data_IF_623195006780
#
_entry.id   IF_623195006780
#
_cell.length_a   1.000
_cell.length_b   1.000
_cell.length_c   1.000
_cell.angle_alpha   90.00
_cell.angle_beta   90.00
_cell.angle_gamma   90.00
#
_symmetry.space_group_name_H-M   'P 1'
#
loop_
_entity.id
_entity.type
_entity.pdbx_description
1 polymer ?
#
# COMPACT_ATOMS: atom_id res chain seq x y z
N UNK A 1 17.56 -16.06 -6.49
CA UNK A 1 16.66 -17.16 -5.68
C UNK A 1 17.12 -16.53 -3.92
N UNK A 2 18.67 -16.93 -3.61
CA UNK A 2 19.25 -16.32 -2.41
C UNK A 2 19.38 -15.01 -2.52
N UNK A 3 19.32 -14.02 -2.91
CA UNK A 3 19.60 -12.61 -2.64
C UNK A 3 18.89 -12.12 -1.27
N UNK A 4 17.78 -12.28 -0.70
CA UNK A 4 17.74 -12.11 0.28
C UNK A 4 18.91 -12.33 1.77
N UNK A 5 20.12 -13.34 1.12
CA UNK A 5 21.19 -13.63 1.93
C UNK A 5 22.19 -12.94 1.53
N UNK A 6 22.22 -13.01 -0.01
CA UNK A 6 23.47 -12.48 -0.32
C UNK A 6 22.67 -11.12 -1.52
N UNK A 7 22.82 -9.73 -1.57
CA UNK A 7 22.22 -8.91 -2.24
C UNK A 7 23.07 -8.30 -3.43
N UNK A 8 24.48 -9.18 -3.49
CA UNK A 8 26.23 -8.49 -4.16
C UNK A 8 25.48 -8.64 -5.86
N UNK A 9 24.64 -9.70 -6.41
CA UNK A 9 24.25 -9.40 -7.83
C UNK A 9 23.07 -8.62 -8.14
N UNK A 10 22.11 -8.30 -7.01
CA UNK A 10 21.05 -7.47 -7.35
C UNK A 10 21.89 -6.00 -6.89
N UNK A 11 22.28 -5.82 -6.66
CA UNK A 11 22.95 -4.50 -6.05
C UNK A 11 24.07 -4.01 -7.60
N UNK A 12 24.87 -4.93 -7.70
CA UNK A 12 25.75 -4.76 -9.02
C UNK A 12 24.89 -4.56 -10.28
N UNK A 13 23.66 -5.54 -10.52
CA UNK A 13 22.63 -5.02 -11.49
C UNK A 13 21.92 -3.78 -11.66
N UNK A 14 21.21 -3.31 -10.34
CA UNK A 14 21.22 -2.18 -9.79
C UNK A 14 21.82 -1.00 -10.38
N UNK A 15 23.07 -0.74 -10.05
CA UNK A 15 24.18 0.38 -10.87
C UNK A 15 24.05 0.05 -12.13
N UNK A 16 23.99 -1.19 -13.01
CA UNK A 16 24.48 -0.77 -14.35
C UNK A 16 23.53 -0.53 -14.67
N UNK A 17 22.09 -1.38 -14.53
CA UNK A 17 20.67 -0.64 -15.02
C UNK A 17 20.70 1.52 -14.67
N UNK A 18 20.92 1.72 -13.58
CA UNK A 18 21.14 2.99 -13.68
C UNK A 18 21.84 3.67 -14.29
N UNK A 19 23.20 3.65 -14.53
CA UNK A 19 23.92 3.60 -15.36
C UNK A 19 23.22 3.81 -16.98
N UNK A 20 22.95 2.63 -17.60
CA UNK A 20 22.58 2.44 -18.82
C UNK A 20 21.14 2.84 -19.28
N UNK A 21 20.41 3.22 -17.97
CA UNK A 21 19.13 3.68 -18.40
C UNK A 21 18.78 4.43 -16.65
N UNK A 22 19.26 5.74 -16.87
CA UNK A 22 18.83 7.22 -16.09
C UNK A 22 17.43 7.13 -15.39
N UNK A 23 16.83 6.91 -16.47
CA UNK A 23 15.01 7.28 -15.82
C UNK A 23 14.29 6.30 -15.99
N UNK A 24 14.77 5.38 -15.96
CA UNK A 24 13.91 3.49 -15.75
C UNK A 24 14.61 3.38 -14.11
N UNK A 25 12.84 3.55 -13.58
CA UNK A 25 12.12 2.69 -12.54
C UNK A 25 12.51 2.04 -11.87
N UNK A 26 13.14 1.31 -10.83
CA UNK A 26 14.24 0.20 -10.74
C UNK A 26 13.88 0.20 -9.21
N UNK A 27 13.18 -1.35 -9.10
CA UNK A 27 12.55 -1.61 -7.66
C UNK A 27 13.83 -3.18 -8.09
N UNK A 28 14.56 -3.32 -6.62
CA UNK A 28 15.15 -4.51 -5.99
C UNK A 28 14.75 -5.42 -5.27
N UNK A 29 14.33 -6.47 -5.69
CA UNK A 29 13.33 -7.51 -5.30
C UNK A 29 13.94 -7.70 -3.61
N UNK A 30 14.70 -8.02 -3.02
CA UNK A 30 15.10 -8.03 -2.29
C UNK A 30 15.71 -6.93 -0.94
N UNK A 31 15.15 -5.90 -1.70
CA UNK A 31 15.49 -4.50 -0.73
C UNK A 31 14.04 -4.59 -0.18
N UNK A 32 13.44 -4.76 -1.30
CA UNK A 32 11.49 -4.76 -1.30
C UNK A 32 10.10 -5.67 -0.50
N UNK A 33 11.01 -6.68 -0.59
CA UNK A 33 10.57 -7.62 0.05
C UNK A 33 11.67 -8.69 0.35
N UNK A 34 12.43 -8.71 1.07
CA UNK A 34 13.38 -9.54 1.82
C UNK A 34 12.56 -10.82 2.54
N UNK A 35 11.84 -11.51 1.82
CA UNK A 35 11.48 -12.97 2.23
C UNK A 35 12.23 -14.53 0.82
N UNK A 36 12.22 -15.21 1.86
CA UNK A 36 12.41 -16.50 1.11
C UNK A 36 11.48 -16.42 0.08
N UNK A 37 11.10 -17.06 -1.33
CA UNK A 37 10.39 -17.53 -2.48
C UNK A 37 10.14 -16.38 -3.16
N UNK A 38 11.16 -16.68 -4.56
CA UNK A 38 11.20 -15.64 -5.87
C UNK A 38 9.91 -15.56 -6.57
N UNK A 39 8.72 -16.24 -6.73
CA UNK A 39 7.41 -15.82 -7.15
C UNK A 39 7.11 -14.73 -6.56
N UNK A 40 6.45 -14.18 -5.42
CA UNK A 40 6.54 -13.66 -4.50
C UNK A 40 6.79 -12.41 -4.74
N UNK A 41 8.13 -12.61 -4.28
CA UNK A 41 8.93 -11.67 -4.22
C UNK A 41 9.66 -10.54 -5.79
N UNK A 42 9.52 -11.62 -6.70
CA UNK A 42 9.35 -10.58 -7.83
C UNK A 42 8.19 -10.13 -8.70
N UNK A 43 6.88 -10.61 -8.30
CA UNK A 43 5.33 -10.22 -8.46
C UNK A 43 5.78 -9.07 -7.91
N UNK A 44 5.64 -8.96 -6.34
CA UNK A 44 5.79 -7.78 -5.38
C UNK A 44 7.07 -6.37 -6.10
N UNK A 45 8.14 -7.03 -6.50
CA UNK A 45 8.99 -5.95 -7.18
C UNK A 45 8.15 -5.24 -8.61
N UNK A 46 7.83 -6.24 -9.50
CA UNK A 46 7.28 -5.98 -10.97
C UNK A 46 6.42 -4.93 -10.65
N UNK A 47 5.20 -5.34 -9.90
CA UNK A 47 4.04 -4.08 -9.38
C UNK A 47 4.86 -3.15 -8.81
N UNK A 48 5.76 -3.07 -8.15
CA UNK A 48 6.12 -1.91 -7.48
C UNK A 48 6.56 -0.94 -8.27
N UNK A 49 7.60 -1.55 -9.52
CA UNK A 49 8.24 -0.77 -10.80
C UNK A 49 7.09 -0.32 -11.30
N UNK A 50 6.13 -0.67 -11.68
CA UNK A 50 4.89 -0.55 -12.64
C UNK A 50 4.15 0.54 -12.04
N UNK A 51 3.60 0.45 -10.69
CA UNK A 51 2.48 1.51 -10.22
C UNK A 51 3.50 3.14 -9.79
N UNK A 52 5.05 2.86 -9.84
CA UNK A 52 6.35 4.09 -9.06
C UNK A 52 5.93 5.02 -9.95
N UNK A 53 5.89 5.04 -11.53
CA UNK A 53 5.89 6.38 -12.35
C UNK A 53 4.73 7.03 -12.17
N UNK A 54 3.44 6.11 -11.78
CA UNK A 54 2.25 7.16 -11.40
C UNK A 54 2.39 7.62 -10.37
N UNK A 55 2.95 6.95 -9.25
CA UNK A 55 2.40 7.21 -8.06
C UNK A 55 3.61 8.23 -7.39
N UNK A 56 4.33 8.42 -8.47
CA UNK A 56 5.37 9.45 -8.47
C UNK A 56 4.93 11.07 -9.03
N UNK A 57 4.26 10.87 -9.95
CA UNK A 57 3.35 11.92 -10.41
C UNK A 57 2.37 12.55 -9.57
N UNK A 58 1.65 11.75 -9.09
CA UNK A 58 0.45 12.25 -7.72
C UNK A 58 1.19 12.63 -6.69
N UNK A 59 2.21 11.97 -5.80
CA UNK A 59 2.70 12.96 -4.92
C UNK A 59 3.35 14.23 -5.30
N UNK A 60 3.95 14.02 -6.06
CA UNK A 60 4.70 15.49 -6.89
C UNK A 60 3.81 16.80 -6.71
N UNK A 61 2.31 16.52 -7.32
CA UNK A 61 1.72 17.12 -7.84
C UNK A 61 0.79 17.61 -6.47
N UNK A 62 0.69 16.88 -5.60
CA UNK A 62 0.50 17.01 -3.96
C UNK A 62 1.43 17.75 -3.62
N UNK A 63 2.82 17.63 -3.41
CA UNK A 63 3.41 18.29 -2.88
C UNK A 63 3.32 19.34 -2.95
N UNK A 64 3.71 19.74 -4.38
CA UNK A 64 3.48 20.71 -5.00
C UNK A 64 3.03 21.80 -4.80
N UNK A 65 1.06 21.28 -4.78
CA UNK A 65 0.26 22.20 -4.60
C UNK A 65 0.29 22.88 -2.79
N UNK A 66 0.63 21.69 -2.02
CA UNK A 66 0.77 21.99 -0.59
C UNK A 66 1.84 23.18 -0.55
N UNK A 67 3.08 23.13 -1.20
CA UNK A 67 4.48 23.57 -1.30
C UNK A 67 3.50 25.65 -1.77
N UNK A 68 3.29 25.64 -2.73
CA UNK A 68 2.62 26.62 -3.41
C UNK A 68 1.42 27.80 -2.71
N UNK A 69 0.26 26.63 -1.52
CA UNK A 69 -0.22 27.25 -0.56
C UNK A 69 0.67 27.96 0.55
N UNK A 70 1.91 27.79 0.88
CA UNK A 70 2.59 28.56 1.65
C UNK A 70 2.54 27.42 2.69
N UNK A 71 1.97 26.13 2.58
CA UNK A 71 2.68 24.89 3.58
C UNK A 71 4.13 24.65 3.23
N UNK A 72 4.73 23.46 4.57
CA UNK A 72 5.60 22.54 4.22
C UNK A 72 5.67 21.37 3.73
N UNK A 73 7.03 20.91 3.02
CA UNK A 73 6.55 19.21 2.33
C UNK A 73 6.48 18.62 2.91
N UNK A 74 5.49 18.57 4.12
CA UNK A 74 4.80 17.37 5.22
C UNK A 74 3.48 16.29 5.06
N UNK A 75 3.91 16.34 3.83
CA UNK A 75 2.42 15.63 3.91
C UNK A 75 2.35 13.82 4.33
N UNK A 76 1.68 13.16 4.38
CA UNK A 76 1.88 11.73 5.10
C UNK A 76 0.89 10.82 3.98
N UNK A 77 1.44 9.93 3.18
CA UNK A 77 0.59 8.92 2.85
C UNK A 77 0.12 7.98 3.78
N UNK A 78 -1.23 7.39 3.32
CA UNK A 78 -1.59 6.31 3.86
C UNK A 78 -1.16 4.85 3.18
N UNK A 79 -0.72 4.00 3.54
CA UNK A 79 -0.11 2.82 3.08
C UNK A 79 -0.99 1.38 3.44
N UNK A 80 -1.61 0.62 2.59
CA UNK A 80 -1.96 -0.48 3.00
C UNK A 80 -2.30 -1.54 4.22
N UNK A 81 -1.01 -1.52 5.11
CA UNK A 81 -1.02 -1.41 6.46
C UNK A 81 -1.76 -0.98 7.49
N UNK A 82 -1.76 -0.20 7.24
CA UNK A 82 -2.60 1.24 8.27
C UNK A 82 -1.66 2.13 8.89
N UNK A 83 -0.42 2.18 8.22
CA UNK A 83 0.62 2.47 8.60
C UNK A 83 0.58 4.18 7.95
N UNK A 84 1.95 5.22 7.81
CA UNK A 84 2.13 6.45 7.16
C UNK A 84 3.71 6.56 6.39
N UNK A 85 3.70 7.04 5.72
CA UNK A 85 5.11 7.17 4.95
C UNK A 85 4.63 8.86 4.36
N UNK A 86 5.89 8.75 3.93
CA UNK A 86 6.54 10.35 3.77
C UNK A 86 6.42 10.07 1.94
N UNK A 87 6.07 11.18 1.27
CA UNK A 87 6.27 10.76 -0.02
C UNK A 87 6.76 10.30 -1.06
N UNK A 88 8.64 10.21 -0.42
CA UNK A 88 9.70 9.61 -1.01
C UNK A 88 9.59 8.03 -0.35
N UNK A 89 9.38 7.71 0.40
CA UNK A 89 9.13 6.31 0.78
C UNK A 89 7.72 5.14 0.19
N UNK A 90 6.75 6.35 -0.31
CA UNK A 90 5.85 5.93 -0.75
C UNK A 90 5.66 5.38 -2.71
N UNK A 91 7.22 6.37 -2.97
CA UNK A 91 7.13 6.36 -4.46
C UNK A 91 8.15 5.12 -4.42
N UNK A 92 9.04 4.83 -3.25
CA UNK A 92 10.08 3.70 -3.44
C UNK A 92 9.18 2.34 -2.89
N UNK A 93 8.21 2.50 -2.62
CA UNK A 93 7.35 1.27 -1.94
C UNK A 93 6.05 1.42 -2.45
N UNK A 94 5.84 1.90 -3.89
CA UNK A 94 4.57 2.22 -4.29
C UNK A 94 3.28 0.81 -4.32
N UNK A 95 3.94 -0.41 -4.33
CA UNK A 95 3.10 -0.95 -3.78
C UNK A 95 2.17 -0.90 -2.50
N UNK A 96 3.07 -0.47 -1.59
CA UNK A 96 2.04 0.14 -0.18
C UNK A 96 0.71 0.60 -0.12
N UNK A 97 0.84 1.56 -1.90
CA UNK A 97 -0.33 3.11 -1.92
C UNK A 97 -1.66 1.73 -2.66
N UNK A 98 -1.66 0.16 -3.01
CA UNK A 98 -2.46 -0.86 -3.19
C UNK A 98 -3.68 -0.62 -1.80
N UNK A 99 -5.06 -0.21 -1.80
CA UNK A 99 -5.87 -0.69 -1.27
C UNK A 99 -5.50 0.38 0.09
N UNK A 100 -4.82 1.54 -0.02
CA UNK A 100 -4.70 2.34 0.91
C UNK A 100 -5.68 3.26 1.69
N UNK A 101 -6.52 3.51 0.67
CA UNK A 101 -7.94 4.26 1.07
C UNK A 101 -8.46 3.20 1.95
N UNK A 102 -8.94 2.22 1.67
CA UNK A 102 -9.52 1.36 2.34
C UNK A 102 -9.31 0.85 3.72
N UNK A 103 -8.08 0.49 3.98
CA UNK A 103 -7.26 0.61 5.19
C UNK A 103 -6.91 1.53 5.90
N UNK A 104 -7.24 2.66 5.62
CA UNK A 104 -7.63 3.92 6.58
C UNK A 104 -8.81 3.87 7.74
N UNK A 105 -9.65 3.30 6.96
CA UNK A 105 -11.10 3.00 8.12
C UNK A 105 -10.80 2.79 9.11
N UNK A 106 -10.49 0.96 9.77
CA UNK A 106 -10.67 0.86 10.65
C UNK A 106 -9.51 1.68 11.55
N UNK A 107 -8.63 2.30 11.31
CA UNK A 107 -7.56 2.96 12.16
C UNK A 107 -8.38 3.98 12.57
N UNK A 108 -9.62 4.92 11.48
CA UNK A 108 -9.56 6.27 12.24
C UNK A 108 -11.22 5.12 12.51
N UNK A 109 -11.57 4.15 12.68
CA UNK A 109 -12.66 3.99 13.35
C UNK A 109 -11.91 3.29 14.73
N UNK A 110 -11.34 2.45 15.02
CA UNK A 110 -10.36 2.45 16.33
C UNK A 110 -10.42 3.40 16.87
N UNK A 111 -9.40 4.57 16.57
CA UNK A 111 -9.55 6.00 16.66
C UNK A 111 -10.60 6.59 17.86
N UNK A 112 -12.10 6.59 17.46
CA UNK A 112 -13.24 6.72 17.62
C UNK A 112 -13.54 6.27 18.68
N UNK A 113 -13.75 4.73 18.36
CA UNK A 113 -14.15 3.51 19.19
C UNK A 113 -13.28 3.91 20.64
N UNK A 114 -11.70 4.02 21.07
CA UNK A 114 -11.14 4.53 22.10
C UNK A 114 -11.39 5.54 22.98
N UNK A 115 -11.93 6.82 21.92
CA UNK A 115 -12.56 7.89 22.67
C UNK A 115 -14.25 6.95 24.00
N UNK A 116 -14.86 6.10 23.59
CA UNK A 116 -15.48 5.70 24.03
C UNK A 116 -15.14 4.18 25.00
N UNK A 117 -14.27 3.81 25.32
CA UNK A 117 -13.35 2.91 25.59
C UNK A 117 -13.57 1.29 25.11
N UNK A 118 -14.15 1.58 23.60
CA UNK A 118 -13.90 0.23 22.62
C UNK A 118 -13.01 -0.26 22.03
N UNK A 119 -12.74 -1.24 22.28
CA UNK A 119 -11.77 -2.22 21.62
C UNK A 119 -11.86 -3.39 20.44
N UNK A 120 -13.31 -3.20 20.39
CA UNK A 120 -14.02 -4.04 19.19
C UNK A 120 -14.52 -3.38 18.67
N UNK A 121 -14.21 -3.38 17.35
CA UNK A 121 -14.92 -2.18 15.94
C UNK A 121 -15.33 -3.20 15.10
N UNK A 122 -15.92 -3.07 14.67
CA UNK A 122 -16.54 -3.34 12.69
C UNK A 122 -16.91 -1.30 12.22
N UNK A 123 -15.80 -1.61 11.38
CA UNK A 123 -15.89 -0.61 10.08
C UNK A 123 -16.16 -0.36 9.25
N UNK A 124 -17.45 0.16 8.58
CA UNK A 124 -18.28 0.15 7.46
C UNK A 124 -17.57 1.20 6.34
N UNK A 125 -17.71 1.67 5.09
CA UNK A 125 -17.37 2.39 4.33
C UNK A 125 -18.03 1.89 2.93
N UNK A 126 -19.12 2.60 2.67
CA UNK A 126 -20.28 2.50 1.19
C UNK A 126 -19.61 3.52 0.50
N UNK A 127 -19.31 3.49 -0.22
CA UNK A 127 -18.79 4.38 -1.45
C UNK A 127 -20.13 4.15 -2.25
N UNK A 128 -20.16 4.76 -3.85
CA UNK A 128 -21.35 4.27 -4.60
C UNK A 128 -20.86 3.06 -5.65
N UNK A 129 -20.07 2.62 -5.47
CA UNK A 129 -20.02 0.72 -6.05
C UNK A 129 -19.35 -0.27 -5.06
N UNK A 130 -19.15 -0.05 -3.83
CA UNK A 130 -18.58 -1.22 -2.66
C UNK A 130 -18.88 -1.10 -1.88
N UNK A 131 -19.09 -1.37 -0.53
CA UNK A 131 -19.14 -1.45 0.59
C UNK A 131 -17.85 -2.30 1.53
N UNK A 132 -16.89 -1.99 2.06
CA UNK A 132 -15.94 -2.35 2.37
C UNK A 132 -16.31 -2.71 3.99
N UNK A 133 -15.97 -3.57 4.91
CA UNK A 133 -16.13 -3.65 6.04
C UNK A 133 -14.66 -4.51 6.40
N UNK A 134 -14.47 -3.99 7.55
CA UNK A 134 -13.29 -4.47 8.62
C UNK A 134 -13.69 -4.51 9.85
N UNK A 135 -12.63 -5.78 9.95
CA UNK A 135 -13.04 -6.15 11.90
C UNK A 135 -11.85 -5.68 12.65
N UNK A 136 -11.75 -5.10 14.12
CA UNK A 136 -10.85 -4.94 15.05
C UNK A 136 -11.00 -5.14 16.15
N UNK A 137 -10.47 -6.18 16.35
CA UNK A 137 -10.51 -7.29 17.62
C UNK A 137 -9.27 -6.55 18.87
N UNK A 138 -9.98 -6.20 20.42
CA UNK A 138 -8.87 -6.57 20.84
C UNK A 138 -8.25 -4.79 20.57
N UNK A 139 -8.48 -3.90 20.03
CA UNK A 139 -7.73 -3.07 19.68
C UNK A 139 -6.60 -3.72 18.60
N UNK A 140 -7.11 -4.56 17.63
CA UNK A 140 -5.85 -5.39 16.74
C UNK A 140 -6.84 -5.34 15.78
N UNK A 141 -5.98 -4.95 14.18
CA UNK A 141 -6.86 -5.07 13.11
C UNK A 141 -6.08 -6.30 12.19
N UNK A 142 -6.97 -7.38 11.83
CA UNK A 142 -6.16 -8.24 10.54
C UNK A 142 -5.73 -7.47 9.97
N UNK A 143 -3.85 -8.33 9.65
CA UNK A 143 -2.83 -7.71 8.40
C UNK A 143 -2.92 -9.47 7.43
N UNK A 144 -3.51 -9.32 6.61
CA UNK A 144 -2.79 -10.43 5.18
C UNK A 144 -1.18 -10.44 5.47
N UNK A 145 -0.57 -11.14 5.50
CA UNK A 145 0.97 -10.99 5.08
C UNK A 145 1.00 -10.80 3.67
N UNK A 146 0.22 -11.69 2.78
CA UNK A 146 0.46 -11.58 1.44
C UNK A 146 -0.99 -11.25 0.42
N UNK A 147 -1.32 -10.84 -0.26
CA UNK A 147 -2.44 -10.59 -1.14
C UNK A 147 -2.37 -11.35 -2.86
N UNK A 148 -3.71 -12.26 -2.82
CA UNK A 148 -3.91 -12.77 -4.08
C UNK A 148 -4.42 -10.89 -5.16
N UNK A 149 -3.83 -10.29 -6.12
CA UNK A 149 -4.13 -9.33 -7.03
C UNK A 149 -4.16 -9.77 -7.98
N UNK A 150 -5.36 -9.41 -9.02
CA UNK A 150 -5.11 -9.90 -10.19
C UNK A 150 -4.66 -11.34 -10.82
N UNK A 151 -4.23 -12.16 -9.87
CA UNK A 151 -3.90 -13.58 -9.74
C UNK A 151 -2.17 -13.62 -9.35
N UNK A 152 -1.94 -12.32 -9.44
CA UNK A 152 -0.30 -12.54 -8.65
C UNK A 152 -0.61 -12.32 -7.16
N UNK A 153 0.38 -13.26 -6.81
CA UNK A 153 0.37 -13.50 -5.05
C UNK A 153 1.64 -12.31 -4.89
N UNK A 154 1.22 -10.77 -4.03
CA UNK A 154 1.79 -9.58 -3.87
C UNK A 154 2.08 -9.60 -2.32
N UNK A 155 3.68 -9.74 -2.01
CA UNK A 155 4.34 -10.09 -0.24
C UNK A 155 4.25 -8.53 0.23
N UNK A 156 2.79 -8.11 -0.13
CA UNK A 156 2.80 -6.58 1.56
C UNK A 156 2.02 -7.08 2.31
N UNK A 157 2.11 -6.22 3.45
CA UNK A 157 1.05 -6.72 4.38
C UNK A 157 0.19 -5.53 4.29
N UNK A 158 -1.16 -6.37 4.50
CA UNK A 158 -2.26 -5.36 3.84
C UNK A 158 -3.08 -5.61 5.03
N UNK A 159 -3.87 -4.22 5.63
CA UNK A 159 -5.27 -4.31 6.12
C UNK A 159 -6.51 -5.13 5.81
N UNK A 160 -6.93 -6.14 6.20
CA UNK A 160 -7.93 -7.08 5.77
C UNK A 160 -9.35 -6.70 5.67
N UNK A 161 -9.08 -6.44 4.43
CA UNK A 161 -10.87 -5.51 3.67
C UNK A 161 -12.07 -6.33 3.13
N UNK A 162 -12.98 -6.86 3.37
CA UNK A 162 -13.99 -7.10 2.70
C UNK A 162 -14.64 -6.38 1.97
N UNK A 163 -14.78 -6.78 0.51
CA UNK A 163 -15.18 -6.20 -0.26
C UNK A 163 -16.71 -6.61 -0.64
N UNK A 164 -17.51 -5.85 -0.60
CA UNK A 164 -18.77 -6.13 -1.24
C UNK A 164 -19.38 -5.36 -2.85
N UNK A 165 -19.95 -6.07 -3.97
CA UNK A 165 -20.32 -5.43 -4.74
C UNK A 165 -21.38 -4.46 -4.68
N UNK A 166 -21.95 -3.97 -3.96
CA UNK A 166 -22.98 -3.01 -3.11
C UNK A 166 -22.51 -2.02 -2.99
N UNK A 167 -23.26 -1.06 -3.59
CA UNK A 167 -22.34 0.58 -3.21
C UNK A 167 -23.88 1.52 -2.95
N UNK A 168 -24.05 2.45 -2.47
CA UNK A 168 -25.35 4.08 -2.57
C UNK A 168 -26.15 3.60 -3.93
N UNK A 169 -25.72 3.39 -4.89
CA UNK A 169 -26.59 3.35 -6.11
C UNK A 169 -27.50 2.21 -6.39
N UNK A 170 -27.03 0.56 -5.20
CA UNK A 170 -27.48 -0.75 -5.42
C UNK A 170 -28.91 -0.77 -5.24
N UNK A 171 -29.85 -1.01 -6.05
CA UNK A 171 -31.01 -1.67 -5.72
C UNK A 171 -31.23 -2.95 -5.09
N UNK A 172 -31.56 -3.43 -3.50
CA UNK A 172 -32.02 -4.81 -3.47
C UNK A 172 -33.28 -4.93 -3.81
N UNK A 173 -33.60 -5.88 -4.42
CA UNK A 173 -35.32 -6.59 -5.01
C UNK A 173 -35.19 -7.91 -4.17
N UNK A 174 -36.32 -8.72 -4.23
CA UNK A 174 -36.49 -9.99 -3.78
C UNK A 174 -37.23 -10.30 -5.00
#
# INVERSE_FOLDING_TARGET
IWSVLNQSHEIIAEKIVREMMPKAFITVGSKLYPQIREYTRTSTAVTNAYLSPTLKSYVSAINEYFINLGGENNVRYFQSNGGLATGEVMIDRSVYAINSGPASAPIAGLSIAKSFNYQNVITVDMGGTSFDITLTKEGNTNLNKNIDFLRYRIGVPMIQVETLGAGGGSIGWI
#
